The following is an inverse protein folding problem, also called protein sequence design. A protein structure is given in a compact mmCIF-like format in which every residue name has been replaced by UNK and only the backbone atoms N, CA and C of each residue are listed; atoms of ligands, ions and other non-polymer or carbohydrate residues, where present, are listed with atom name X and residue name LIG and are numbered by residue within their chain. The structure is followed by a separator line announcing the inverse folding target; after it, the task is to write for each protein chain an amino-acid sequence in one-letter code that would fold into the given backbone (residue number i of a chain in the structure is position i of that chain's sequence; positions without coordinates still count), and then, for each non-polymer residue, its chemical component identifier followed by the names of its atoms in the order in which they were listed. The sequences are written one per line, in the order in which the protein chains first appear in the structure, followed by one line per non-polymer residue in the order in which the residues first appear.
data_IF_423071868603
#
_entry.id   IF_423071868603
#
_cell.length_a   1.000
_cell.length_b   1.000
_cell.length_c   1.000
_cell.angle_alpha   90.00
_cell.angle_beta   90.00
_cell.angle_gamma   90.00
#
_symmetry.space_group_name_H-M   'P 1'
#
loop_
_entity.id
_entity.type
_entity.pdbx_description
1 polymer ?
#
# COMPACT_ATOMS: atom_id res chain seq x y z
N UNK A 1 6.16 22.13 4.91
CA UNK A 1 7.27 21.35 4.70
C UNK A 1 6.17 19.50 5.16
N UNK A 2 6.86 18.76 4.16
CA UNK A 2 6.44 17.37 3.68
C UNK A 2 7.22 16.52 4.30
N UNK A 3 6.99 15.51 5.53
CA UNK A 3 7.39 14.94 6.36
C UNK A 3 7.42 13.32 6.33
N UNK A 4 8.14 12.34 4.98
CA UNK A 4 7.83 11.17 4.98
C UNK A 4 8.53 9.94 5.94
N UNK A 5 8.01 9.36 6.48
CA UNK A 5 8.08 8.50 7.11
C UNK A 5 7.79 6.61 6.65
N UNK A 6 9.68 6.04 6.91
CA UNK A 6 9.21 4.77 6.24
C UNK A 6 10.05 4.24 6.81
N UNK A 7 10.27 2.52 6.74
CA UNK A 7 11.11 1.66 7.39
C UNK A 7 12.81 2.28 6.70
N UNK A 8 13.57 1.76 7.81
CA UNK A 8 15.03 2.26 7.21
C UNK A 8 15.41 1.46 5.50
N UNK A 9 14.78 0.14 5.59
CA UNK A 9 15.05 -0.60 4.19
C UNK A 9 13.97 -0.78 3.22
N UNK A 10 13.22 0.46 3.31
CA UNK A 10 12.12 0.32 2.24
C UNK A 10 12.63 1.89 2.10
N UNK A 11 13.07 2.58 2.58
CA UNK A 11 13.68 4.42 2.21
C UNK A 11 13.70 4.52 0.93
N UNK A 12 14.29 3.94 -0.25
CA UNK A 12 14.32 3.82 -1.16
C UNK A 12 12.96 3.53 -2.07
N UNK A 13 11.83 3.66 -1.64
CA UNK A 13 10.92 3.72 -2.57
C UNK A 13 10.31 5.43 -2.71
N UNK A 14 10.30 6.03 -1.91
CA UNK A 14 9.97 7.32 -1.61
C UNK A 14 11.50 8.45 -2.06
N UNK A 15 12.30 8.08 -2.69
CA UNK A 15 13.74 8.75 -3.07
C UNK A 15 13.51 9.57 -3.84
N UNK A 16 12.53 9.23 -5.12
CA UNK A 16 12.43 10.20 -6.27
C UNK A 16 11.56 10.88 -5.85
N UNK A 17 10.22 10.61 -5.29
CA UNK A 17 8.65 11.38 -4.50
C UNK A 17 9.54 12.92 -3.75
N UNK A 18 10.34 12.61 -2.73
CA UNK A 18 11.00 13.50 -2.05
C UNK A 18 12.28 14.34 -3.46
N UNK A 19 12.43 14.03 -3.93
CA UNK A 19 13.53 15.13 -4.91
C UNK A 19 12.60 15.37 -5.77
N UNK A 20 11.01 14.86 -6.18
CA UNK A 20 10.29 15.89 -7.36
C UNK A 20 9.68 16.71 -6.55
N UNK A 21 9.54 16.79 -4.87
CA UNK A 21 8.89 17.62 -4.18
C UNK A 21 9.44 18.90 -3.78
N UNK A 22 11.22 18.95 -3.55
CA UNK A 22 12.03 20.17 -3.36
C UNK A 22 11.88 20.03 -1.82
N UNK A 23 10.29 20.21 -1.24
CA UNK A 23 10.27 20.23 -0.08
C UNK A 23 9.71 19.48 1.21
N UNK A 24 10.25 18.08 0.66
CA UNK A 24 9.75 16.92 1.11
C UNK A 24 11.45 16.83 1.85
N UNK A 25 11.16 15.62 3.03
CA UNK A 25 12.41 15.24 3.59
C UNK A 25 11.76 13.79 4.18
N UNK A 26 12.43 12.69 4.27
CA UNK A 26 12.58 11.01 4.28
C UNK A 26 12.55 11.02 5.54
N UNK A 27 12.56 10.48 6.53
CA UNK A 27 12.66 9.98 7.70
C UNK A 27 12.28 8.57 8.00
N UNK A 28 13.41 7.63 8.75
CA UNK A 28 12.96 6.12 9.19
C UNK A 28 12.58 6.40 10.34
N UNK A 29 11.82 5.32 11.19
CA UNK A 29 11.28 5.09 12.28
C UNK A 29 12.56 5.20 13.25
N UNK A 30 13.58 4.69 13.09
CA UNK A 30 14.55 4.79 14.10
C UNK A 30 15.50 5.91 14.53
N UNK A 31 15.24 6.36 13.58
CA UNK A 31 15.36 8.06 13.35
C UNK A 31 14.69 9.20 14.36
N UNK A 32 13.16 8.77 14.12
CA UNK A 32 12.32 9.47 14.32
C UNK A 32 12.13 9.38 15.83
N UNK A 33 12.12 7.86 15.94
CA UNK A 33 11.71 7.91 17.50
C UNK A 33 12.83 8.01 18.82
N UNK A 34 14.06 8.27 18.23
CA UNK A 34 15.42 9.31 18.68
C UNK A 34 15.49 10.84 19.15
N UNK A 35 14.52 11.20 18.32
CA UNK A 35 14.32 12.63 18.14
C UNK A 35 13.56 13.36 19.37
N UNK A 36 14.58 14.17 20.22
CA UNK A 36 13.65 14.92 21.44
C UNK A 36 12.55 16.21 20.85
N UNK A 37 12.55 16.32 20.02
CA UNK A 37 11.68 17.64 19.16
C UNK A 37 12.18 17.40 17.77
N UNK A 38 10.65 17.69 16.74
CA UNK A 38 10.14 17.50 16.12
C UNK A 38 9.84 18.85 15.71
N UNK A 39 9.26 19.23 14.33
CA UNK A 39 8.70 20.52 13.96
C UNK A 39 7.47 20.08 13.23
N UNK A 40 6.60 21.46 13.53
CA UNK A 40 5.27 20.89 12.65
C UNK A 40 4.98 21.09 11.32
N UNK A 41 4.48 21.03 10.21
CA UNK A 41 4.68 20.46 9.01
C UNK A 41 3.47 19.59 8.38
N UNK A 42 3.38 18.87 7.68
CA UNK A 42 2.71 17.77 7.07
C UNK A 42 3.75 16.29 7.25
N UNK A 43 3.24 15.56 8.16
CA UNK A 43 3.77 14.10 8.84
C UNK A 43 3.08 12.87 8.08
N UNK A 44 3.54 12.33 6.96
CA UNK A 44 3.18 10.75 6.41
C UNK A 44 3.61 9.95 6.50
N UNK A 45 2.86 9.25 7.59
CA UNK A 45 3.25 7.24 8.06
C UNK A 45 3.56 6.29 7.19
N UNK A 46 4.47 5.64 6.95
CA UNK A 46 4.14 4.82 5.97
C UNK A 46 4.20 3.75 6.50
N UNK A 47 4.33 2.37 5.45
CA UNK A 47 5.11 1.15 5.83
C UNK A 47 4.51 0.55 7.24
N UNK A 48 3.61 0.74 7.61
CA UNK A 48 2.92 -0.04 8.71
C UNK A 48 2.96 -1.51 9.04
N UNK A 49 2.88 -1.89 7.48
CA UNK A 49 2.74 -3.57 7.56
C UNK A 49 4.43 -4.43 8.27
N UNK A 50 4.86 -3.32 7.95
CA UNK A 50 6.90 -3.85 8.62
C UNK A 50 7.13 -3.34 9.87
N UNK A 51 5.93 -2.96 10.74
CA UNK A 51 6.53 -2.28 11.80
C UNK A 51 5.93 -3.78 13.08
N UNK A 52 6.56 -3.90 14.16
CA UNK A 52 5.68 -4.56 15.34
C UNK A 52 5.23 -4.22 16.09
N UNK A 53 4.02 -4.56 16.15
CA UNK A 53 3.20 -3.61 17.54
C UNK A 53 3.73 -3.35 18.27
N UNK A 54 4.76 -3.09 18.97
CA UNK A 54 5.37 -2.27 19.64
C UNK A 54 6.06 -0.95 19.18
N UNK A 55 6.68 -1.24 17.76
CA UNK A 55 6.71 0.27 16.90
C UNK A 55 5.80 0.59 16.46
N UNK A 56 4.79 0.50 16.39
CA UNK A 56 2.63 0.91 15.65
C UNK A 56 2.49 1.56 16.87
N UNK A 57 2.36 1.22 18.29
CA UNK A 57 2.29 1.85 19.10
C UNK A 57 3.18 2.82 19.65
N UNK A 58 4.33 3.29 19.17
CA UNK A 58 5.58 4.10 19.34
C UNK A 58 5.35 5.00 18.42
N UNK A 59 4.82 4.50 17.28
CA UNK A 59 4.57 5.65 16.21
C UNK A 59 3.25 6.54 16.34
N UNK A 60 2.46 5.53 17.07
CA UNK A 60 1.00 6.20 17.42
C UNK A 60 1.24 7.02 18.34
N UNK A 61 2.33 7.11 19.38
CA UNK A 61 2.22 8.17 20.46
C UNK A 61 2.76 9.57 19.92
N UNK A 62 3.70 9.42 19.36
CA UNK A 62 4.42 10.61 18.16
C UNK A 62 3.60 11.20 17.58
N UNK A 63 2.92 10.33 16.58
CA UNK A 63 2.11 11.14 15.98
C UNK A 63 0.48 11.71 16.56
N UNK A 64 -0.04 10.96 17.56
CA UNK A 64 -0.96 12.07 18.81
C UNK A 64 0.07 13.74 19.08
N UNK A 65 1.36 13.25 19.55
CA UNK A 65 2.22 14.27 20.02
C UNK A 65 2.34 15.39 18.37
N UNK A 66 2.40 15.03 17.77
CA UNK A 66 2.75 15.92 16.15
C UNK A 66 1.09 16.27 16.00
N UNK A 67 0.21 15.97 16.18
CA UNK A 67 -1.30 16.29 15.74
C UNK A 67 -1.42 17.38 16.93
N UNK A 68 -1.26 17.05 18.40
CA UNK A 68 -1.60 18.14 19.75
C UNK A 68 -0.57 19.38 19.44
N UNK A 69 0.65 19.05 18.92
CA UNK A 69 1.46 20.36 18.34
C UNK A 69 1.24 21.04 16.87
N UNK A 70 -0.03 20.91 16.40
CA UNK A 70 -0.64 21.65 15.52
C UNK A 70 -0.23 21.04 13.76
N UNK A 71 0.53 19.61 14.24
CA UNK A 71 0.76 19.10 12.71
C UNK A 71 0.10 18.06 11.92
N UNK A 72 -0.10 18.54 10.90
CA UNK A 72 -1.12 17.84 9.93
C UNK A 72 -0.39 16.43 9.71
N UNK A 73 -1.05 15.12 10.52
CA UNK A 73 -1.04 13.89 9.96
C UNK A 73 -1.59 13.02 9.69
N UNK A 74 -1.06 12.15 8.30
CA UNK A 74 -1.68 11.27 7.64
C UNK A 74 -1.11 9.82 8.11
N UNK A 75 -2.20 8.97 7.58
CA UNK A 75 -2.14 7.21 8.17
C UNK A 75 -1.23 7.32 9.57
N UNK A 76 -2.04 8.39 10.29
CA UNK A 76 -1.94 7.88 11.76
C UNK A 76 -1.99 6.57 12.36
N UNK A 77 -0.48 5.75 13.03
CA UNK A 77 -0.75 3.93 12.94
C UNK A 77 -1.70 3.70 13.73
N UNK A 78 -2.24 4.35 14.60
CA UNK A 78 -3.39 3.88 15.16
C UNK A 78 -4.86 3.57 14.39
N UNK A 79 -4.88 4.41 13.68
CA UNK A 79 -6.40 4.44 12.62
C UNK A 79 -5.66 3.36 11.20
N UNK A 80 -4.68 2.74 10.92
CA UNK A 80 -4.49 2.43 9.36
C UNK A 80 -4.66 0.92 9.60
N UNK A 81 -6.33 0.06 8.93
CA UNK A 81 -6.06 -1.19 8.99
C UNK A 81 -4.88 -1.93 8.66
N UNK A 82 -4.68 -3.42 8.74
CA UNK A 82 -4.00 -4.36 8.68
C UNK A 82 -4.57 -4.86 7.43
N UNK A 83 -3.68 -5.55 6.39
CA UNK A 83 -4.87 -6.68 4.93
C UNK A 83 -5.65 -6.96 5.58
N UNK A 84 -5.80 -8.13 6.68
CA UNK A 84 -6.94 -9.06 7.14
C UNK A 84 -8.02 -7.89 7.34
N UNK A 85 -8.05 -6.63 8.20
CA UNK A 85 -8.72 -5.55 8.76
C UNK A 85 -9.76 -5.05 7.36
N UNK A 86 -8.82 -4.52 6.72
CA UNK A 86 -9.06 -3.98 5.49
C UNK A 86 -10.01 -4.54 4.19
N UNK A 87 -9.64 -6.04 4.08
CA UNK A 87 -10.21 -7.11 3.31
C UNK A 87 -11.70 -7.66 4.13
N UNK A 88 -11.66 -7.81 5.49
CA UNK A 88 -12.94 -7.93 5.87
C UNK A 88 -14.01 -6.76 6.57
N UNK A 89 -13.46 -5.67 6.50
CA UNK A 89 -13.99 -4.26 6.36
C UNK A 89 -14.71 -4.21 4.71
N UNK A 90 -13.76 -4.46 3.80
CA UNK A 90 -14.55 -3.93 2.66
C UNK A 90 -15.40 -5.10 1.97
N UNK A 91 -15.44 -6.57 2.60
CA UNK A 91 -16.26 -7.45 2.16
C UNK A 91 -17.94 -6.90 3.02
N UNK A 92 -17.91 -6.62 4.59
CA UNK A 92 -18.69 -6.39 5.40
C UNK A 92 -19.52 -4.83 5.10
N UNK A 93 -18.85 -4.12 4.06
CA UNK A 93 -19.45 -3.26 3.64
C UNK A 93 -19.99 -3.53 1.69
N UNK A 94 -19.92 -4.41 1.88
CA UNK A 94 -20.38 -4.71 0.18
C UNK A 94 -19.34 -4.14 -0.74
N UNK A 95 -18.70 -3.62 -0.53
CA UNK A 95 -17.38 -2.65 -1.49
C UNK A 95 -16.94 -4.24 -2.17
N UNK A 96 -16.19 -5.03 -2.07
CA UNK A 96 -15.49 -5.99 -2.13
C UNK A 96 -16.76 -7.54 -1.96
N UNK A 97 -17.17 -8.24 -2.92
CA UNK A 97 -17.64 -9.45 -3.24
C UNK A 97 -16.90 -10.50 -2.20
N UNK A 98 -15.53 -10.91 -2.26
CA UNK A 98 -14.48 -11.35 -1.04
C UNK A 98 -14.17 -11.32 -0.15
N UNK A 99 -13.68 -12.07 0.70
CA UNK A 99 -13.36 -11.52 2.11
C UNK A 99 -12.02 -12.48 2.38
N UNK A 100 -11.41 -12.47 3.55
CA UNK A 100 -10.48 -13.49 4.00
C UNK A 100 -10.06 -13.65 5.28
N UNK A 101 -9.55 -14.72 5.47
CA UNK A 101 -9.60 -15.37 7.34
C UNK A 101 -8.04 -15.84 7.59
N UNK A 102 -7.61 -15.68 8.34
CA UNK A 102 -6.47 -16.31 8.79
C UNK A 102 -6.39 -17.66 8.88
N UNK A 103 -5.00 -18.30 8.72
CA UNK A 103 -5.22 -19.38 8.22
C UNK A 103 -4.88 -20.76 10.13
N UNK A 104 -4.61 -19.98 10.53
CA UNK A 104 -4.82 -20.31 12.38
C UNK A 104 -6.30 -20.70 12.07
N UNK A 105 -7.52 -19.88 12.05
CA UNK A 105 -8.77 -20.18 12.59
C UNK A 105 -9.35 -20.86 11.77
N UNK A 106 -9.13 -21.89 10.71
CA UNK A 106 -9.80 -22.83 10.39
C UNK A 106 -10.29 -22.65 9.53
N UNK A 107 -10.01 -21.83 8.27
CA UNK A 107 -10.91 -20.77 7.77
C UNK A 107 -11.75 -22.15 6.63
N UNK A 108 -13.42 -21.20 6.78
CA UNK A 108 -14.31 -21.48 5.67
C UNK A 108 -15.04 -20.65 4.81
N UNK A 109 -13.81 -20.25 3.72
CA UNK A 109 -14.32 -19.38 2.57
C UNK A 109 -15.91 -19.75 2.33
N UNK A 110 -16.51 -18.88 2.24
CA UNK A 110 -18.13 -18.49 0.84
C UNK A 110 -17.93 -19.36 -0.37
N UNK A 111 -16.68 -19.04 -1.07
CA UNK A 111 -16.58 -19.18 -2.49
C UNK A 111 -14.89 -19.73 -2.51
N UNK A 112 -15.18 -20.64 -3.43
CA UNK A 112 -13.73 -21.23 -4.07
C UNK A 112 -13.34 -20.43 -5.91
N UNK A 113 -12.45 -20.35 -6.13
CA UNK A 113 -11.10 -20.71 -5.58
C UNK A 113 -10.51 -20.12 -4.35
N UNK A 114 -9.72 -20.53 -3.76
CA UNK A 114 -9.03 -19.12 -2.93
C UNK A 114 -7.74 -19.19 -3.06
N UNK A 115 -6.90 -18.38 -2.41
CA UNK A 115 -5.42 -18.63 -2.13
C UNK A 115 -4.89 -18.03 -0.98
N UNK A 116 -3.40 -18.70 -0.82
CA UNK A 116 -2.78 -18.13 0.75
C UNK A 116 -1.55 -17.23 0.20
N UNK A 117 -1.88 -16.60 1.21
CA UNK A 117 -0.97 -15.29 0.82
C UNK A 117 -0.38 -14.55 2.41
N UNK A 118 0.68 -13.78 2.63
CA UNK A 118 1.42 -13.70 3.84
C UNK A 118 0.33 -12.08 3.90
N UNK A 119 0.03 -11.72 4.88
CA UNK A 119 -0.43 -10.76 5.78
C UNK A 119 0.62 -8.84 5.68
N UNK A 120 1.62 -9.34 5.94
CA UNK A 120 2.36 -8.18 6.34
C UNK A 120 3.67 -8.11 5.34
N UNK A 121 3.65 -8.28 4.30
CA UNK A 121 4.53 -9.02 3.42
C UNK A 121 3.78 -8.63 1.68
N UNK A 122 4.75 -7.82 1.30
CA UNK A 122 4.36 -7.46 -0.59
C UNK A 122 4.89 -8.66 -1.48
N UNK A 123 5.60 -10.22 -1.21
CA UNK A 123 6.20 -10.65 -1.23
C UNK A 123 5.12 -11.39 -2.14
N UNK A 124 5.07 -11.74 -3.04
CA UNK A 124 4.45 -12.66 -3.74
C UNK A 124 4.88 -13.66 -4.23
N UNK A 125 5.35 -15.13 -3.19
CA UNK A 125 5.91 -15.85 -4.15
C UNK A 125 4.52 -16.49 -5.30
N UNK A 126 5.13 -17.52 -6.02
CA UNK A 126 4.07 -18.54 -6.75
C UNK A 126 3.02 -18.27 -5.93
N UNK A 127 1.60 -17.57 -6.23
CA UNK A 127 0.30 -17.81 -5.63
C UNK A 127 -0.41 -19.15 -6.07
N UNK A 128 -0.40 -20.03 -6.03
CA UNK A 128 -1.67 -20.92 -6.25
C UNK A 128 -3.03 -20.52 -6.25
N UNK A 129 -3.49 -21.34 -6.97
CA UNK A 129 -5.39 -21.30 -6.87
C UNK A 129 -5.69 -22.46 -6.16
N UNK A 130 -6.18 -22.14 -4.80
CA UNK A 130 -6.86 -23.56 -4.32
C UNK A 130 -8.35 -23.93 -4.88
N UNK A 131 -8.91 -25.11 -5.05
CA UNK A 131 -9.90 -25.04 -5.79
C UNK A 131 -11.32 -25.36 -5.03
N UNK A 132 -10.90 -26.08 -3.72
CA UNK A 132 -12.05 -26.27 -2.74
C UNK A 132 -11.51 -26.23 -1.29
N UNK A 133 -12.38 -26.75 -0.52
CA UNK A 133 -11.94 -26.93 1.30
C UNK A 133 -10.75 -27.86 1.26
N UNK A 134 -11.37 -29.76 0.72
CA UNK A 134 -10.40 -30.87 1.08
C UNK A 134 -8.93 -30.29 0.57
N UNK A 135 -8.75 -29.71 -0.92
CA UNK A 135 -7.50 -28.76 -1.31
C UNK A 135 -7.02 -28.15 0.05
N UNK A 136 -7.94 -27.11 0.40
CA UNK A 136 -7.21 -26.53 1.28
C UNK A 136 -6.64 -26.63 2.77
N UNK A 137 -7.76 -27.78 3.17
CA UNK A 137 -7.28 -28.54 4.68
C UNK A 137 -5.49 -29.52 4.34
N UNK A 138 -5.81 -29.82 3.25
CA UNK A 138 -4.60 -31.06 2.81
C UNK A 138 -3.19 -29.40 3.00
N UNK A 139 -3.60 -28.09 2.18
CA UNK A 139 -2.27 -27.07 1.94
C UNK A 139 -2.01 -26.82 3.26
N UNK A 140 -2.86 -26.12 4.23
CA UNK A 140 -2.53 -25.98 5.25
C UNK A 140 -1.90 -27.07 6.11
N UNK A 141 -2.29 -28.53 6.23
CA UNK A 141 -1.90 -29.76 6.88
C UNK A 141 -0.32 -30.04 6.20
N UNK A 142 -0.08 -29.67 5.01
CA UNK A 142 1.22 -29.70 4.56
C UNK A 142 2.16 -28.53 5.36
N UNK A 143 1.71 -27.57 5.29
CA UNK A 143 2.59 -26.50 5.72
C UNK A 143 2.79 -26.66 6.97
N UNK A 144 2.05 -26.87 7.92
CA UNK A 144 1.97 -27.33 9.41
C UNK A 144 3.57 -28.51 8.96
N UNK A 145 2.98 -29.74 8.64
CA UNK A 145 4.05 -30.69 8.30
C UNK A 145 5.74 -30.38 8.01
N UNK A 146 5.72 -28.89 7.52
CA UNK A 146 7.00 -28.84 6.30
C UNK A 146 7.54 -27.11 7.21
N UNK A 147 7.06 -27.47 8.67
CA UNK A 147 7.07 -26.28 9.91
C UNK A 147 7.17 -25.13 9.39
N UNK A 148 6.03 -24.82 8.44
CA UNK A 148 5.78 -23.74 8.04
C UNK A 148 4.45 -22.93 8.77
N UNK A 149 4.87 -21.45 9.19
CA UNK A 149 4.14 -21.15 10.22
C UNK A 149 2.47 -20.40 9.89
N UNK A 150 1.53 -20.91 10.03
CA UNK A 150 0.18 -20.59 9.95
C UNK A 150 -0.07 -19.05 10.14
N UNK A 151 0.67 -18.83 11.30
CA UNK A 151 0.20 -17.37 11.63
C UNK A 151 0.81 -16.17 11.05
N UNK A 152 0.05 -15.21 10.65
CA UNK A 152 0.65 -14.32 9.73
C UNK A 152 0.22 -14.36 8.39
N UNK A 153 -0.62 -15.49 8.45
CA UNK A 153 -1.18 -15.84 6.91
C UNK A 153 -2.67 -16.24 6.81
N UNK A 154 -2.88 -15.32 5.41
CA UNK A 154 -4.51 -15.50 4.87
C UNK A 154 -4.92 -16.36 4.43
N UNK A 155 -5.83 -16.84 4.18
CA UNK A 155 -6.38 -17.21 2.89
C UNK A 155 -7.37 -16.21 2.59
N UNK A 156 -7.62 -15.87 1.72
CA UNK A 156 -8.11 -15.46 0.31
C UNK A 156 -8.94 -15.65 -0.40
N UNK A 157 -10.47 -15.37 -0.85
CA UNK A 157 -11.04 -15.93 -1.72
C UNK A 157 -10.45 -14.55 -3.13
N UNK A 158 -10.80 -15.45 -4.19
CA UNK A 158 -9.91 -15.29 -5.52
C UNK A 158 -11.56 -14.44 -6.19
N UNK A 159 -11.38 -13.01 -6.45
CA UNK A 159 -12.32 -12.15 -7.01
C UNK A 159 -11.38 -11.91 -8.27
N UNK A 160 -11.26 -12.56 -9.18
CA UNK A 160 -10.62 -11.79 -10.61
C UNK A 160 -11.36 -12.25 -11.44
N UNK A 161 -11.33 -11.20 -12.78
CA UNK A 161 -12.32 -11.72 -13.78
C UNK A 161 -11.15 -11.20 -15.25
N UNK A 162 -11.52 -12.46 -16.39
CA UNK A 162 -10.38 -12.08 -17.44
C UNK A 162 -11.25 -10.95 -17.74
N UNK A 163 -10.26 -9.90 -18.87
CA UNK A 163 -10.85 -9.12 -19.53
C UNK A 163 -10.99 -9.69 -21.69
N UNK A 164 -10.17 -10.73 -21.56
CA UNK A 164 -10.30 -11.35 -22.51
C UNK A 164 -9.45 -13.26 -22.09
N UNK A 165 -9.94 -13.77 -23.04
CA UNK A 165 -9.44 -15.08 -22.58
C UNK A 165 -7.93 -14.91 -22.27
N UNK A 166 -7.52 -15.10 -20.60
CA UNK A 166 -6.02 -15.42 -20.41
C UNK A 166 -5.40 -14.33 -19.97
N UNK A 167 -6.13 -13.01 -19.98
CA UNK A 167 -6.03 -11.94 -20.01
C UNK A 167 -6.50 -11.13 -18.56
N UNK A 168 -5.69 -10.58 -18.01
CA UNK A 168 -6.14 -10.07 -16.35
C UNK A 168 -5.71 -8.24 -16.59
N UNK A 169 -6.75 -8.00 -16.01
CA UNK A 169 -6.10 -6.06 -15.63
C UNK A 169 -6.54 -5.52 -14.32
N UNK A 170 -5.22 -5.06 -13.61
CA UNK A 170 -5.62 -4.98 -11.98
C UNK A 170 -5.06 -2.95 -12.54
N UNK A 171 -5.81 -2.27 -11.68
CA UNK A 171 -6.24 -0.91 -11.71
C UNK A 171 -5.16 -0.32 -10.44
N UNK A 172 -4.66 0.62 -10.21
CA UNK A 172 -3.94 1.51 -9.18
C UNK A 172 -4.77 3.05 -9.26
N UNK A 173 -5.05 3.41 -7.90
CA UNK A 173 -5.55 4.53 -7.72
C UNK A 173 -5.05 5.43 -6.43
N UNK A 174 -4.55 6.49 -6.39
CA UNK A 174 -3.52 6.58 -5.38
C UNK A 174 -4.75 7.85 -4.37
N UNK A 175 -4.67 7.75 -3.46
CA UNK A 175 -5.10 8.79 -2.07
C UNK A 175 -3.96 9.61 -1.47
N UNK A 176 -4.11 11.09 -1.79
CA UNK A 176 -3.60 11.89 -1.04
C UNK A 176 -4.49 12.97 -0.15
N UNK A 177 -4.31 12.95 0.85
CA UNK A 177 -5.22 13.50 1.99
C UNK A 177 -6.78 13.27 1.55
N UNK A 178 -7.65 13.98 1.00
CA UNK A 178 -8.92 13.91 0.60
C UNK A 178 -9.39 13.97 -1.17
N UNK A 179 -7.98 13.92 -1.53
CA UNK A 179 -8.03 13.77 -3.71
C UNK A 179 -7.62 12.41 -3.15
N UNK A 180 -8.45 11.60 -4.43
CA UNK A 180 -8.27 10.04 -4.67
C UNK A 180 -8.28 10.38 -6.80
N UNK A 181 -7.09 10.12 -6.82
CA UNK A 181 -6.19 10.06 -8.12
C UNK A 181 -6.05 8.99 -8.92
N UNK A 182 -7.26 8.40 -9.44
CA UNK A 182 -6.98 7.12 -11.17
C UNK A 182 -5.16 7.70 -11.55
N UNK A 183 -4.80 6.50 -11.60
CA UNK A 183 -3.06 6.65 -11.68
C UNK A 183 -2.91 5.57 -13.29
N UNK A 184 -2.67 4.41 -13.23
CA UNK A 184 -2.54 3.43 -14.10
C UNK A 184 -3.69 2.37 -14.29
N UNK A 185 -2.96 1.26 -15.41
CA UNK A 185 -3.60 -0.27 -15.44
C UNK A 185 -2.11 -0.77 -15.54
N UNK A 186 -2.35 -1.88 -15.05
CA UNK A 186 -1.76 -3.11 -15.34
C UNK A 186 -2.38 -4.18 -16.55
N UNK A 187 -2.25 -4.70 -17.33
CA UNK A 187 -2.87 -5.95 -18.11
C UNK A 187 -1.46 -6.70 -18.37
N UNK A 188 -2.08 -8.38 -18.02
CA UNK A 188 -0.79 -9.31 -17.93
C UNK A 188 -1.28 -10.90 -18.20
N UNK A 189 -1.32 -11.33 -18.11
CA UNK A 189 -1.30 -12.79 -18.92
C UNK A 189 -1.14 -13.74 -17.82
N UNK A 190 -1.05 -13.21 -15.90
CA UNK A 190 -1.52 -13.76 -15.11
C UNK A 190 -2.58 -13.49 -14.25
N UNK A 191 -3.32 -13.96 -14.09
CA UNK A 191 -4.37 -13.79 -12.69
C UNK A 191 -3.74 -12.80 -11.50
N UNK A 192 -2.63 -12.82 -11.37
CA UNK A 192 -2.07 -11.67 -10.14
C UNK A 192 -1.87 -10.52 -11.04
N UNK A 193 -1.61 -10.22 -12.15
CA UNK A 193 -1.14 -9.19 -12.72
C UNK A 193 -0.39 -8.15 -12.00
N UNK A 194 0.58 -8.56 -11.71
CA UNK A 194 1.56 -7.39 -10.85
C UNK A 194 2.57 -6.73 -11.59
N UNK A 195 2.78 -7.44 -12.34
CA UNK A 195 4.05 -6.45 -14.20
C UNK A 195 3.45 -7.48 -15.28
N UNK A 196 4.01 -6.44 -16.08
CA UNK A 196 3.56 -7.22 -17.38
C UNK A 196 4.90 -8.42 -17.71
N UNK A 197 4.51 -9.68 -17.81
CA UNK A 197 5.57 -10.39 -18.19
C UNK A 197 6.11 -10.69 -19.64
N UNK A 198 4.98 -10.12 -20.43
CA UNK A 198 5.52 -10.55 -21.73
C UNK A 198 4.80 -9.48 -22.83
N UNK A 199 5.46 -8.27 -22.36
CA UNK A 199 5.82 -7.11 -22.86
C UNK A 199 5.12 -7.21 -24.95
N UNK A 200 5.90 -8.23 -25.44
CA UNK A 200 5.63 -8.48 -27.21
C UNK A 200 4.64 -8.78 -26.94
N UNK A 201 3.71 -9.72 -26.29
CA UNK A 201 2.81 -10.45 -26.49
C UNK A 201 1.41 -9.52 -26.58
N UNK A 202 1.69 -8.78 -25.42
CA UNK A 202 0.60 -7.55 -24.77
C UNK A 202 0.50 -7.04 -26.35
N UNK A 203 2.14 -6.22 -26.63
CA UNK A 203 1.67 -5.56 -28.43
C UNK A 203 1.17 -5.86 -29.20
N UNK A 204 1.20 -7.30 -29.17
CA UNK A 204 0.56 -8.21 -30.35
C UNK A 204 -0.67 -8.37 -30.15
N UNK A 205 -1.40 -8.01 -29.15
CA UNK A 205 -2.75 -8.34 -28.48
C UNK A 205 -3.54 -7.76 -29.32
N UNK A 206 -4.72 -8.06 -29.89
CA UNK A 206 -5.98 -7.54 -30.98
C UNK A 206 -6.13 -6.56 -29.68
N UNK A 207 -6.53 -6.70 -28.54
CA UNK A 207 -7.19 -6.35 -27.74
C UNK A 207 -6.16 -4.82 -26.95
N UNK A 208 -5.25 -4.53 -27.73
CA UNK A 208 -4.16 -3.75 -26.93
C UNK A 208 -4.46 -2.33 -27.12
N UNK A 209 -5.09 -1.69 -28.36
CA UNK A 209 -5.70 -0.27 -28.08
C UNK A 209 -6.84 0.20 -27.11
N UNK A 210 -7.74 -0.98 -27.33
CA UNK A 210 -8.68 -0.86 -26.16
C UNK A 210 -8.31 -0.64 -24.92
N UNK A 211 -7.37 -1.63 -24.09
CA UNK A 211 -6.38 -1.71 -23.00
C UNK A 211 -5.82 -0.32 -22.78
N UNK A 212 -5.72 0.16 -23.76
CA UNK A 212 -4.27 1.75 -23.74
C UNK A 212 -5.62 3.01 -23.68
N UNK A 213 -6.69 2.57 -24.45
CA UNK A 213 -8.22 3.79 -24.20
C UNK A 213 -8.68 3.54 -23.12
N UNK A 214 -8.90 2.26 -22.49
CA UNK A 214 -9.42 1.93 -21.22
C UNK A 214 -8.79 2.63 -20.14
N UNK A 215 -7.37 2.75 -19.75
CA UNK A 215 -6.52 3.62 -19.12
C UNK A 215 -6.57 5.16 -19.46
N UNK A 216 -6.74 5.40 -20.79
CA UNK A 216 -6.68 6.83 -20.73
C UNK A 216 -7.96 7.41 -19.84
N UNK A 217 -9.10 6.48 -20.38
CA UNK A 217 -10.68 6.86 -20.16
C UNK A 217 -10.36 6.63 -18.36
N UNK A 218 -9.80 6.02 -18.07
CA UNK A 218 -9.83 5.81 -16.52
C UNK A 218 -9.10 6.91 -15.74
N UNK A 219 -8.36 6.97 -16.11
CA UNK A 219 -7.60 8.38 -15.68
C UNK A 219 -7.94 9.73 -15.49
N UNK A 220 -8.34 10.04 -16.80
CA UNK A 220 -9.01 11.14 -17.53
C UNK A 220 -10.01 11.50 -16.79
N UNK A 221 -11.17 10.63 -16.73
CA UNK A 221 -12.15 10.83 -16.29
C UNK A 221 -12.31 10.46 -14.51
N UNK A 222 -11.31 9.89 -13.77
CA UNK A 222 -11.00 9.51 -12.34
C UNK A 222 -11.77 8.75 -12.01
N UNK A 223 -12.28 7.16 -12.79
CA UNK A 223 -13.47 6.88 -12.23
C UNK A 223 -13.22 6.16 -11.23
N UNK A 224 -14.12 5.70 -10.57
CA UNK A 224 -14.34 4.51 -9.31
C UNK A 224 -13.80 5.64 -8.40
N UNK A 225 -13.66 6.78 -8.44
CA UNK A 225 -13.35 7.95 -7.23
C UNK A 225 -14.18 7.53 -5.84
N UNK A 226 -15.74 7.11 -5.83
CA UNK A 226 -16.04 7.36 -4.81
C UNK A 226 -16.38 6.22 -3.79
N UNK A 227 -16.26 5.18 -4.46
CA UNK A 227 -15.76 3.56 -4.11
C UNK A 227 -14.49 3.77 -3.23
N UNK A 228 -13.40 3.86 -4.35
CA UNK A 228 -12.21 3.79 -3.72
C UNK A 228 -12.04 5.16 -2.37
N UNK A 229 -12.37 6.11 -2.57
CA UNK A 229 -12.95 7.29 -1.20
C UNK A 229 -13.29 6.24 0.14
N UNK A 230 -14.34 5.38 0.05
CA UNK A 230 -15.21 4.89 0.76
C UNK A 230 -13.90 3.65 1.02
N UNK A 231 -12.97 2.94 0.81
CA UNK A 231 -12.26 2.30 0.87
C UNK A 231 -11.24 2.68 1.85
N UNK A 232 -10.46 3.38 1.31
CA UNK A 232 -9.70 4.35 1.82
C UNK A 232 -9.94 5.03 3.22
N UNK A 233 -11.51 5.59 3.47
CA UNK A 233 -11.80 5.96 4.55
C UNK A 233 -12.04 4.32 5.55
N UNK A 234 -13.04 3.57 5.38
CA UNK A 234 -12.49 2.41 5.88
C UNK A 234 -11.71 1.68 6.44
N UNK A 235 -10.48 1.76 5.56
CA UNK A 235 -9.14 1.66 5.82
C UNK A 235 -8.12 2.96 7.07
N UNK A 236 -8.94 3.72 6.76
CA UNK A 236 -8.17 4.53 7.66
C UNK A 236 -6.67 5.25 7.31
N UNK A 237 -6.81 5.61 5.49
CA UNK A 237 -5.41 5.61 5.20
C UNK A 237 -5.75 7.06 4.08
N UNK A 238 -5.07 8.01 4.51
CA UNK A 238 -4.92 9.20 4.26
C UNK A 238 -3.80 9.05 2.77
N UNK A 239 -3.10 8.57 2.48
CA UNK A 239 -1.99 8.88 2.08
C UNK A 239 -1.41 6.94 1.49
N UNK A 240 -1.94 6.80 0.07
CA UNK A 240 -1.10 5.39 -0.14
C UNK A 240 -1.65 5.41 -1.77
N UNK A 241 -1.45 3.87 -2.26
CA UNK A 241 -2.21 3.33 -3.30
C UNK A 241 -3.10 1.89 -3.15
N UNK A 242 -4.03 1.97 -3.62
CA UNK A 242 -5.02 1.00 -3.67
C UNK A 242 -5.02 0.24 -4.94
N UNK A 243 -4.49 -1.33 -5.06
CA UNK A 243 -4.69 -2.15 -6.07
C UNK A 243 -5.79 -3.02 -6.30
N UNK A 244 -6.79 -3.15 -7.71
CA UNK A 244 -7.84 -3.48 -7.45
C UNK A 244 -8.30 -3.72 -8.85
N UNK A 245 -8.87 -4.89 -8.77
CA UNK A 245 -9.63 -5.00 -10.45
C UNK A 245 -11.27 -4.88 -11.13
N UNK A 246 -11.81 -5.28 -11.78
CA UNK A 246 -13.33 -5.19 -12.06
C UNK A 246 -13.76 -6.41 -12.23
N UNK A 247 -15.22 -6.93 -11.03
CA UNK A 247 -15.78 -8.02 -11.27
C UNK A 247 -17.03 -7.07 -11.62
N UNK A 248 -17.76 -7.77 -13.06
CA UNK A 248 -18.78 -7.34 -13.57
C UNK A 248 -18.79 -5.87 -13.41
N UNK A 249 -17.77 -4.98 -13.51
CA UNK A 249 -17.78 -3.75 -13.64
C UNK A 249 -17.55 -2.91 -12.16
N UNK A 250 -17.23 -3.89 -11.09
CA UNK A 250 -17.24 -3.31 -9.68
C UNK A 250 -16.23 -3.44 -9.27
N UNK A 251 -15.32 -2.73 -8.89
CA UNK A 251 -14.13 -2.70 -8.29
C UNK A 251 -14.05 -3.48 -7.06
N UNK A 252 -12.90 -4.58 -7.14
CA UNK A 252 -12.57 -5.70 -6.07
C UNK A 252 -11.67 -5.40 -5.67
N UNK A 253 -11.02 -4.67 -4.57
CA UNK A 253 -10.15 -3.92 -4.00
C UNK A 253 -8.83 -5.36 -3.09
N UNK A 254 -7.74 -5.10 -3.69
CA UNK A 254 -6.77 -6.22 -3.09
C UNK A 254 -6.14 -6.05 -1.84
N UNK A 255 -5.83 -4.77 -1.37
CA UNK A 255 -4.86 -4.34 -0.83
C UNK A 255 -4.96 -2.84 -1.30
N UNK A 256 -4.29 -1.82 0.21
CA UNK A 256 -3.57 -0.27 -0.10
C UNK A 256 -2.90 -0.62 0.79
N UNK A 257 -1.71 -0.24 -0.17
CA UNK A 257 -0.05 0.20 0.06
C UNK A 257 0.22 1.35 0.20
N UNK A 258 0.41 1.58 1.52
CA UNK A 258 0.81 3.28 2.50
C UNK A 258 2.47 3.42 1.82
N UNK A 259 3.37 2.62 1.65
CA UNK A 259 4.37 2.63 0.80
C UNK A 259 4.83 2.73 -0.24
N UNK A 260 3.30 3.23 -1.10
CA UNK A 260 3.74 2.69 -2.86
C UNK A 260 5.07 2.81 -3.56
N UNK A 261 6.13 2.25 -4.10
CA UNK A 261 7.14 2.76 -4.89
C UNK A 261 6.86 3.56 -6.36
N UNK A 262 7.42 4.68 -6.03
CA UNK A 262 7.59 5.98 -6.94
C UNK A 262 8.72 6.04 -8.19
N UNK A 263 8.73 5.85 -9.16
CA UNK A 263 9.88 5.51 -10.21
C UNK A 263 10.38 7.10 -10.25
N UNK A 264 11.12 6.83 -11.11
CA UNK A 264 11.43 8.09 -11.78
C UNK A 264 10.61 8.62 -13.09
N UNK A 265 10.85 9.82 -13.45
CA UNK A 265 10.24 10.06 -14.67
C UNK A 265 11.18 9.28 -15.76
N UNK A 266 12.44 9.02 -15.68
CA UNK A 266 13.26 8.64 -16.54
C UNK A 266 12.88 7.00 -16.82
N UNK A 267 13.00 6.44 -16.04
CA UNK A 267 12.12 5.06 -15.66
C UNK A 267 10.94 4.96 -16.01
N UNK A 268 10.16 5.65 -15.71
CA UNK A 268 8.41 5.54 -16.04
C UNK A 268 8.41 5.83 -18.06
N UNK A 269 8.74 6.40 -18.19
CA UNK A 269 9.06 6.78 -19.58
C UNK A 269 10.25 6.07 -20.27
N UNK A 270 10.82 5.65 -20.62
CA UNK A 270 11.96 4.61 -20.56
C UNK A 270 11.10 3.19 -21.17
N UNK A 271 10.18 2.99 -19.87
CA UNK A 271 9.45 1.87 -19.78
C UNK A 271 8.20 1.74 -20.45
N UNK A 272 7.55 3.24 -20.93
CA UNK A 272 6.08 3.18 -21.14
C UNK A 272 5.84 3.22 -22.65
N UNK A 273 5.03 2.23 -23.02
CA UNK A 273 4.57 2.41 -24.34
C UNK A 273 4.22 3.78 -24.39
N UNK A 274 4.66 4.57 -26.08
CA UNK A 274 4.32 5.94 -26.31
C UNK A 274 2.93 6.37 -26.10
N UNK A 275 2.34 5.71 -26.68
CA UNK A 275 0.62 5.63 -26.72
C UNK A 275 0.36 6.03 -25.30
N UNK A 276 1.23 5.49 -23.89
CA UNK A 276 0.71 6.10 -22.54
C UNK A 276 0.89 7.23 -21.60
N UNK A 277 2.45 7.27 -22.55
CA UNK A 277 3.02 8.56 -21.98
C UNK A 277 2.12 9.60 -21.14
N UNK A 278 0.84 9.98 -22.18
CA UNK A 278 0.18 11.21 -21.70
C UNK A 278 -0.58 10.86 -20.72
N UNK A 279 -1.30 9.53 -20.73
CA UNK A 279 -2.14 9.52 -19.63
C UNK A 279 -1.30 9.05 -18.54
N UNK A 280 -0.05 8.98 -18.49
CA UNK A 280 1.01 8.83 -17.14
C UNK A 280 1.44 9.94 -17.05
N UNK A 281 1.57 10.54 -17.29
CA UNK A 281 1.71 12.45 -17.15
C UNK A 281 0.96 13.21 -16.67
N UNK A 282 -0.68 12.77 -17.08
CA UNK A 282 -1.99 13.33 -16.60
C UNK A 282 -1.76 13.00 -15.03
N UNK A 283 -1.78 11.55 -14.55
CA UNK A 283 -1.91 11.36 -13.29
C UNK A 283 -0.82 11.23 -12.71
N UNK A 284 0.60 12.01 -12.71
CA UNK A 284 1.79 11.88 -12.38
C UNK A 284 1.39 13.39 -11.86
N UNK A 285 1.06 14.87 -12.52
CA UNK A 285 0.67 15.22 -12.28
C UNK A 285 -0.07 16.19 -11.10
N UNK A 286 -1.18 15.29 -11.72
CA UNK A 286 -2.33 15.05 -10.27
C UNK A 286 -1.62 14.90 -9.10
N UNK A 287 -1.18 13.89 -9.12
CA UNK A 287 -0.48 13.14 -7.68
C UNK A 287 0.46 14.01 -7.27
N UNK A 288 1.07 14.30 -7.80
CA UNK A 288 2.83 15.68 -7.13
C UNK A 288 1.55 17.19 -7.00
N UNK A 289 0.60 17.12 -8.29
CA UNK A 289 -0.19 18.30 -7.46
C UNK A 289 -0.84 18.71 -6.16
N UNK A 290 -1.57 17.15 -5.83
CA UNK A 290 -2.18 17.07 -4.62
C UNK A 290 -0.80 17.15 -3.41
N UNK A 291 0.26 16.19 -3.70
CA UNK A 291 1.53 16.19 -2.63
C UNK A 291 1.66 17.60 -2.23
N UNK A 292 1.93 18.49 -3.07
CA UNK A 292 2.65 20.24 -3.15
C UNK A 292 1.12 20.57 -1.86
N UNK A 293 0.07 20.30 -2.66
CA UNK A 293 -1.12 21.31 -1.78
C UNK A 293 -1.24 20.71 0.21
N UNK A 294 -0.53 19.24 0.35
CA UNK A 294 -0.66 18.99 1.69
C UNK A 294 0.59 19.73 2.55
N UNK A 295 1.61 20.45 1.52
CA UNK A 295 2.38 21.49 2.51
C UNK A 295 1.94 22.56 3.43
N UNK A 296 2.29 22.17 4.72
CA UNK A 296 1.83 22.87 5.91
C UNK A 296 2.93 23.92 6.22
N UNK A 297 3.21 25.09 7.15
CA UNK A 297 3.98 25.33 7.64
C UNK A 297 4.78 24.77 8.73
N UNK A 298 6.19 25.02 8.97
CA UNK A 298 6.90 24.14 9.97
C UNK A 298 7.42 24.73 10.92
N UNK A 299 6.71 25.71 11.69
CA UNK A 299 7.42 27.00 12.51
C UNK A 299 7.12 26.13 14.23
N UNK A 300 6.34 25.75 14.40
CA UNK A 300 6.45 25.43 15.71
C UNK A 300 7.10 23.96 15.85
N UNK A 301 8.00 24.09 17.63
CA UNK A 301 8.64 23.52 17.98
C UNK A 301 7.92 22.39 18.69
N UNK A 302 7.89 20.79 18.65
CA UNK A 302 7.07 19.82 19.06
C UNK A 302 8.26 19.51 19.88
N UNK A 303 8.19 19.56 21.32
CA UNK A 303 9.04 18.52 22.50
C UNK A 303 8.46 17.46 22.71
N UNK A 304 9.08 15.71 22.59
CA UNK A 304 8.80 14.87 22.59
C UNK A 304 9.32 14.03 24.09
N UNK A 305 8.37 14.16 24.91
CA UNK A 305 8.16 14.54 26.62
C UNK A 305 7.75 12.60 27.17
N UNK A 306 7.37 11.97 26.25
CA UNK A 306 6.55 11.01 26.74
C UNK A 306 7.64 9.69 26.92
N UNK A 307 7.23 9.03 28.40
CA UNK A 307 8.41 8.31 28.68
C UNK A 307 8.86 7.09 28.12
N UNK A 308 7.46 6.43 27.18
CA UNK A 308 7.92 5.38 26.32
C UNK A 308 8.90 6.09 25.04
N UNK A 309 8.79 6.99 24.35
CA UNK A 309 10.21 7.73 23.39
C UNK A 309 10.58 8.01 24.25
N UNK A 310 11.18 8.35 25.34
CA UNK A 310 12.23 8.36 26.07
C UNK A 310 13.27 7.47 26.72
N UNK A 311 12.39 6.16 27.06
CA UNK A 311 13.19 4.73 27.44
C UNK A 311 13.75 4.05 25.95
N UNK A 312 13.15 4.34 24.53
CA UNK A 312 14.02 3.97 23.45
C UNK A 312 15.27 5.08 23.63
N UNK A 313 15.18 5.93 23.62
CA UNK A 313 16.72 6.90 23.81
C UNK A 313 17.56 6.42 24.73
N UNK A 314 17.38 5.88 25.78
CA UNK A 314 18.08 5.75 26.81
C UNK A 314 18.52 4.52 26.27
N UNK A 315 18.19 3.21 25.85
CA UNK A 315 18.11 1.91 25.79
C UNK A 315 19.49 1.75 24.25
N UNK A 316 19.20 2.54 23.76
CA UNK A 316 20.31 2.87 22.32
C UNK A 316 21.70 3.44 22.78
N UNK A 317 21.85 4.44 24.13
CA UNK A 317 22.56 4.93 24.58
C UNK A 317 23.71 4.00 25.47
N UNK A 318 23.19 3.14 26.04
CA UNK A 318 23.92 1.84 26.81
C UNK A 318 24.59 0.87 25.91
N UNK A 319 23.34 0.29 24.65
CA UNK A 319 24.15 -0.42 23.55
C UNK A 319 25.24 -0.08 22.81
N UNK A 320 25.04 1.38 22.71
CA UNK A 320 26.42 1.87 21.39
C UNK A 320 27.62 2.28 22.64
N UNK A 321 27.08 2.55 23.96
CA UNK A 321 28.34 2.79 24.78
C UNK A 321 29.39 1.48 24.55
N UNK A 322 28.56 0.02 24.95
CA UNK A 322 29.44 -0.93 24.83
C UNK A 322 30.11 -1.59 23.10
N UNK A 323 30.24 -1.07 22.06
CA UNK A 323 30.81 -0.91 20.71
C UNK A 323 31.49 -0.46 20.29
N UNK A 324 31.93 0.30 21.41
CA UNK A 324 33.08 1.49 21.84
C UNK A 324 34.26 1.57 23.07
N UNK A 325 33.99 0.10 23.34
CA UNK A 325 34.75 -0.26 24.80
C UNK A 325 35.75 -1.49 24.51
#
# INVERSE_FOLDING_TARGET
MINIVTTRSHAYTVRHLVHQLGNARRWSYERLFRQKELRSGTWIFTDHERLSNFEIALAAKLANKLEQGGAQVLNHPARVHSRYELLTALHKAGINSFSAWRCESLPLPNSFPVFIRNEFDHLSGDLELIPDQEALDATLNRMKQNGIPLTGKLVIEYAGQEVSPGVWQRFATYRVGYRVIAHHNVVDFSWVAKDVQDEQRLLAHPMFDTFVENERRFVADNLYEDVLRQAFDLAGIDYGRADFSLVDGRPQIFEINTNPYHASHRTLYRDTYPARIETQRLSEDRLYGALRAMNTPSHERIVLDDPALQRQQMFKRLFTGLKRA
#
